data_IF_614140645698
#
_entry.id   IF_614140645698
#
_cell.length_a   1.000
_cell.length_b   1.000
_cell.length_c   1.000
_cell.angle_alpha   90.00
_cell.angle_beta   90.00
_cell.angle_gamma   90.00
#
_symmetry.space_group_name_H-M   'P 1'
#
loop_
_entity.id
_entity.type
_entity.pdbx_description
1 polymer ?
#
# COMPACT_ATOMS: atom_id res chain seq x y z
N UNK A 1 0.08 -28.82 -17.33
CA UNK A 1 -0.19 -27.26 -17.64
C UNK A 1 -1.43 -27.70 -16.79
N UNK A 2 -1.97 -27.36 -15.51
CA UNK A 2 -3.25 -27.29 -14.92
C UNK A 2 -4.42 -26.47 -15.78
N UNK A 3 -5.54 -27.23 -15.37
CA UNK A 3 -7.00 -26.11 -16.24
C UNK A 3 -7.53 -25.12 -15.72
N UNK A 4 -6.86 -24.62 -14.69
CA UNK A 4 -7.35 -23.88 -13.83
C UNK A 4 -6.29 -22.51 -13.33
N UNK A 5 -5.34 -21.95 -14.40
CA UNK A 5 -4.72 -20.97 -13.78
C UNK A 5 -5.68 -19.21 -14.34
N UNK A 6 -6.00 -18.63 -13.47
CA UNK A 6 -4.72 -17.75 -12.52
C UNK A 6 -5.45 -16.91 -11.30
N UNK A 7 -5.64 -17.72 -10.40
CA UNK A 7 -5.89 -16.72 -8.86
C UNK A 7 -4.55 -16.49 -7.96
N UNK A 8 -3.64 -17.29 -8.12
CA UNK A 8 -2.48 -17.02 -7.24
C UNK A 8 -1.78 -15.80 -7.68
N UNK A 9 -1.31 -15.32 -9.42
CA UNK A 9 -0.88 -14.24 -9.23
C UNK A 9 -1.30 -13.13 -8.89
N UNK A 10 -2.58 -13.03 -9.09
CA UNK A 10 -3.35 -11.29 -8.46
C UNK A 10 -3.21 -11.00 -7.21
N UNK A 11 -3.40 -12.23 -6.50
CA UNK A 11 -3.44 -12.17 -5.05
C UNK A 11 -1.58 -11.75 -4.49
N UNK A 12 -1.07 -12.02 -4.95
CA UNK A 12 0.25 -12.24 -4.92
C UNK A 12 0.80 -10.93 -4.87
N UNK A 13 0.17 -9.90 -6.82
CA UNK A 13 0.48 -8.75 -6.98
C UNK A 13 -0.12 -7.85 -6.09
N UNK A 14 -1.27 -8.21 -5.46
CA UNK A 14 -1.91 -7.34 -4.75
C UNK A 14 -1.26 -7.32 -3.31
N UNK A 15 -0.57 -7.94 -2.51
CA UNK A 15 -0.25 -8.32 -1.72
C UNK A 15 1.38 -7.65 -1.17
N UNK A 16 2.50 -7.74 -2.89
CA UNK A 16 3.36 -6.70 -2.80
C UNK A 16 3.04 -5.82 -2.75
N UNK A 17 1.95 -5.07 -3.38
CA UNK A 17 1.47 -3.85 -3.89
C UNK A 17 1.39 -3.19 -2.69
N UNK A 18 0.65 -4.16 -1.57
CA UNK A 18 0.32 -3.19 -0.19
C UNK A 18 1.47 -3.43 0.46
N UNK A 19 2.21 -4.28 0.87
CA UNK A 19 3.37 -4.50 1.25
C UNK A 19 4.42 -3.09 0.86
N UNK A 20 5.11 -3.07 -0.47
CA UNK A 20 5.33 -1.84 -1.13
C UNK A 20 5.31 -0.13 -0.37
N UNK A 21 3.69 -0.31 -0.23
CA UNK A 21 2.99 0.81 0.16
C UNK A 21 3.28 1.21 1.71
N UNK A 22 2.93 0.13 2.13
CA UNK A 22 3.87 -0.02 3.83
C UNK A 22 5.01 0.38 4.18
N UNK A 23 5.68 0.01 3.56
CA UNK A 23 7.53 0.35 3.52
C UNK A 23 7.57 1.56 3.11
N UNK A 24 7.02 2.09 2.27
CA UNK A 24 6.80 3.63 1.63
C UNK A 24 6.78 4.64 3.22
N UNK A 25 5.36 4.36 3.62
CA UNK A 25 5.08 5.10 4.87
C UNK A 25 5.96 4.90 6.08
N UNK A 26 6.37 3.53 6.21
CA UNK A 26 7.28 3.58 7.61
C UNK A 26 8.54 3.99 7.47
N UNK A 27 9.06 4.03 6.09
CA UNK A 27 10.29 5.10 6.09
C UNK A 27 10.56 6.46 6.02
N UNK A 28 9.26 7.02 5.52
CA UNK A 28 9.13 8.41 5.94
C UNK A 28 8.48 8.71 7.03
N UNK A 29 7.87 8.25 7.68
CA UNK A 29 7.79 8.60 9.16
C UNK A 29 8.86 8.51 9.97
N UNK A 30 10.03 7.48 9.82
CA UNK A 30 11.27 7.22 10.49
C UNK A 30 12.31 8.37 10.36
N UNK A 31 11.87 8.68 8.83
CA UNK A 31 12.51 11.02 8.22
C UNK A 31 12.14 11.57 9.25
N UNK A 32 10.64 11.98 8.92
CA UNK A 32 10.00 12.97 9.95
C UNK A 32 10.73 12.77 11.29
N UNK A 33 11.43 11.57 11.71
CA UNK A 33 11.72 11.44 13.15
C UNK A 33 12.97 11.66 14.01
N UNK A 34 13.21 12.04 12.61
CA UNK A 34 14.90 12.57 12.45
C UNK A 34 15.09 13.43 12.17
N UNK A 35 14.51 14.12 11.36
CA UNK A 35 14.61 15.58 10.25
C UNK A 35 13.96 16.77 11.51
N UNK A 36 13.87 17.16 12.86
CA UNK A 36 13.02 17.88 13.70
C UNK A 36 13.02 19.16 13.50
N UNK A 37 13.85 19.63 12.64
CA UNK A 37 14.40 21.19 12.48
C UNK A 37 14.19 22.12 11.10
N UNK A 38 13.11 20.99 10.18
CA UNK A 38 13.51 21.87 8.76
C UNK A 38 11.12 21.39 8.84
N UNK A 39 10.32 22.52 9.33
CA UNK A 39 9.51 22.41 9.11
C UNK A 39 8.75 22.05 7.65
N UNK A 40 9.43 22.44 6.67
CA UNK A 40 9.18 22.41 5.30
C UNK A 40 9.48 20.94 4.45
N UNK A 41 10.97 20.49 4.74
CA UNK A 41 10.92 19.17 4.88
C UNK A 41 10.12 18.25 5.37
N UNK A 42 9.67 18.35 6.61
CA UNK A 42 8.44 17.49 7.04
C UNK A 42 7.49 17.28 6.87
N UNK A 43 6.70 18.58 6.08
CA UNK A 43 5.58 18.77 5.28
C UNK A 43 5.59 17.73 4.20
N UNK A 44 6.56 18.05 3.32
CA UNK A 44 6.63 17.47 2.61
C UNK A 44 6.63 16.06 2.74
N UNK A 45 7.55 15.17 3.44
CA UNK A 45 7.50 13.80 3.96
C UNK A 45 6.01 13.29 4.05
N UNK A 46 5.10 14.39 5.45
CA UNK A 46 3.77 14.07 5.39
C UNK A 46 2.76 13.98 4.29
N UNK A 47 3.26 15.08 3.47
CA UNK A 47 2.47 14.82 2.42
C UNK A 47 2.45 13.35 1.79
N UNK A 48 3.69 12.97 1.08
CA UNK A 48 3.88 11.96 0.36
C UNK A 48 3.68 10.75 1.24
N UNK A 49 3.71 10.50 2.93
CA UNK A 49 3.13 9.40 3.55
C UNK A 49 1.42 9.17 3.15
N UNK A 50 0.59 10.50 2.95
CA UNK A 50 -0.86 10.42 2.43
C UNK A 50 -0.84 10.25 1.52
N UNK A 51 -0.09 10.15 0.88
CA UNK A 51 -0.37 9.60 -0.82
C UNK A 51 -0.33 8.43 -1.00
N UNK A 52 0.78 7.94 -0.01
CA UNK A 52 0.97 6.43 0.46
C UNK A 52 -0.22 5.78 0.76
N UNK A 53 -0.99 6.48 1.41
CA UNK A 53 -1.85 5.94 2.55
C UNK A 53 -3.12 5.62 1.97
N UNK A 54 -3.23 6.88 0.82
CA UNK A 54 -4.54 6.92 0.09
C UNK A 54 -4.25 5.78 -0.94
N UNK A 55 -3.40 5.76 -1.79
CA UNK A 55 -3.33 4.59 -2.78
C UNK A 55 -3.38 3.11 -2.14
N UNK A 56 -2.84 3.29 -0.54
CA UNK A 56 -2.98 2.06 -0.25
C UNK A 56 -4.70 1.40 0.24
N UNK A 57 -5.52 2.80 0.87
CA UNK A 57 -7.08 2.48 0.69
C UNK A 57 -7.79 2.13 -0.26
N UNK A 58 -7.48 2.75 -1.51
CA UNK A 58 -7.98 2.50 -2.93
C UNK A 58 -7.70 1.09 -3.66
N UNK A 59 -6.20 0.32 -2.54
CA UNK A 59 -6.11 -1.01 -3.56
C UNK A 59 -6.86 -1.70 -2.49
N UNK A 60 -7.08 -1.78 -1.07
CA UNK A 60 -7.98 -2.58 -0.62
C UNK A 60 -9.75 -2.45 -0.99
N UNK A 61 -10.08 -1.35 -1.47
CA UNK A 61 -11.25 -0.80 -2.15
C UNK A 61 -11.89 -2.02 -3.54
N UNK A 62 -10.57 -2.55 -3.85
CA UNK A 62 -10.50 -3.88 -4.66
C UNK A 62 -10.45 -5.20 -4.58
N UNK A 63 -10.43 -5.46 -3.37
CA UNK A 63 -10.00 -6.95 -2.36
C UNK A 63 -11.61 -7.41 -2.98
N UNK A 64 -10.99 -8.76 -3.31
CA UNK A 64 -12.31 -9.30 -3.37
C UNK A 64 -12.97 -9.35 -1.93
N UNK A 65 -13.95 -9.05 -1.94
CA UNK A 65 -14.68 -9.04 -0.37
C UNK A 65 -14.57 -11.26 -0.15
N UNK A 66 -14.49 -11.81 1.18
CA UNK A 66 -14.90 -12.79 1.47
C UNK A 66 -16.11 -13.32 1.34
N UNK A 67 -16.86 -13.95 0.58
CA UNK A 67 -18.02 -14.92 0.20
C UNK A 67 -18.92 -13.77 -0.34
N UNK A 68 -18.42 -13.84 -1.88
CA UNK A 68 -19.42 -13.96 -3.08
C UNK A 68 -19.33 -15.08 -3.85
N UNK A 69 -20.92 -15.93 -3.44
CA UNK A 69 -20.62 -17.03 -4.26
C UNK A 69 -20.78 -16.88 -5.62
N UNK A 70 -20.04 -16.79 -6.52
CA UNK A 70 -19.83 -17.30 -7.84
C UNK A 70 -21.79 -17.97 -8.36
N UNK A 71 -22.72 -17.08 -9.27
CA UNK A 71 -23.60 -17.59 -9.34
C UNK A 71 -23.73 -17.92 -10.81
#
# INVERSE_FOLDING_TARGET
>A
MSPDGEPIDAARILIHDFRNLLAVIVNYSELIGEELNDPEAIRADIEEIKAAAEKAIAMTEKLPRPGTPAS
#
